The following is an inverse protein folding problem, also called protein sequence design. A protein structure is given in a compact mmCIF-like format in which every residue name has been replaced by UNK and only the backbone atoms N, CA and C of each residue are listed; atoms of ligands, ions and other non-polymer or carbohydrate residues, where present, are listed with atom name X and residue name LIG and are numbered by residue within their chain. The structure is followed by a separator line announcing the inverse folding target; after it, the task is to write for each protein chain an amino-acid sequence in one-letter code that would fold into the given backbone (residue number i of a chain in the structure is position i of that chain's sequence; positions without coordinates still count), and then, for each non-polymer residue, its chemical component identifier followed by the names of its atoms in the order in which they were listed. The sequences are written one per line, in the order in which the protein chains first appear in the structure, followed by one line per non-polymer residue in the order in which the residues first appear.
data_IF_670250970717
#
_entry.id   IF_670250970717
#
_cell.length_a   1.000
_cell.length_b   1.000
_cell.length_c   1.000
_cell.angle_alpha   90.00
_cell.angle_beta   90.00
_cell.angle_gamma   90.00
#
_symmetry.space_group_name_H-M   'P 1'
#
loop_
_entity.id
_entity.type
_entity.pdbx_description
1 polymer ?
#
# COMPACT_ATOMS: atom_id res chain seq x y z
N UNK A 1 11.84 -3.46 21.79
CA UNK A 1 11.20 -2.28 21.11
C UNK A 1 12.00 -1.75 19.72
N UNK A 2 10.91 -1.62 18.40
CA UNK A 2 11.47 -1.49 17.63
C UNK A 2 11.49 0.22 17.21
N UNK A 3 12.64 0.69 15.91
CA UNK A 3 12.45 1.48 15.85
C UNK A 3 11.99 2.35 14.56
N UNK A 4 11.63 1.03 13.43
CA UNK A 4 10.86 1.47 12.60
C UNK A 4 9.34 1.11 12.43
N UNK A 5 8.52 1.70 12.13
CA UNK A 5 6.79 1.08 11.85
C UNK A 5 6.41 1.07 10.69
N UNK A 6 6.51 -0.03 9.69
CA UNK A 6 6.34 -0.58 8.31
C UNK A 6 5.23 -0.98 8.07
N UNK A 7 4.10 0.01 7.25
CA UNK A 7 2.77 -0.67 6.98
C UNK A 7 3.21 -1.08 5.23
N UNK A 8 2.87 -2.22 5.41
CA UNK A 8 3.34 -3.03 3.72
C UNK A 8 2.28 -3.23 2.78
N UNK A 9 2.51 -4.15 1.94
CA UNK A 9 1.33 -4.86 1.06
C UNK A 9 1.82 -4.66 -0.46
N UNK A 10 2.98 -3.78 -0.45
CA UNK A 10 3.55 -3.96 -1.91
C UNK A 10 4.91 -4.41 -2.30
N UNK A 11 4.97 -4.87 -2.99
CA UNK A 11 6.54 -5.01 -3.31
C UNK A 11 7.60 -4.24 -2.58
N UNK A 12 7.19 -2.88 -2.71
CA UNK A 12 8.12 -1.81 -2.08
C UNK A 12 8.37 -1.84 -1.02
N UNK A 13 7.35 -2.35 0.01
CA UNK A 13 6.97 -2.53 1.31
C UNK A 13 7.92 -3.92 1.61
N UNK A 14 7.97 -5.08 0.49
CA UNK A 14 8.67 -6.04 1.20
C UNK A 14 10.23 -5.60 0.90
N UNK A 15 11.03 -4.76 -0.29
CA UNK A 15 12.21 -4.58 -0.31
C UNK A 15 12.76 -3.30 0.88
N UNK A 16 11.81 -2.84 1.19
CA UNK A 16 11.92 -2.14 2.75
C UNK A 16 12.20 -2.93 3.88
N UNK A 17 11.30 -3.85 4.11
CA UNK A 17 11.31 -4.90 4.70
C UNK A 17 12.88 -5.82 5.14
N UNK A 18 12.78 -5.98 3.78
CA UNK A 18 14.54 -7.07 3.61
C UNK A 18 15.93 -5.99 3.68
N UNK A 19 15.72 -4.74 3.43
CA UNK A 19 16.47 -3.64 3.56
C UNK A 19 16.74 -3.54 5.74
N UNK A 20 15.83 -3.45 5.79
CA UNK A 20 15.46 -3.48 7.67
C UNK A 20 16.23 -4.35 8.28
N UNK A 21 16.00 -5.54 7.68
CA UNK A 21 16.05 -6.97 8.62
C UNK A 21 18.07 -7.02 8.11
N UNK A 22 18.07 -6.97 6.72
CA UNK A 22 19.98 -6.71 6.29
C UNK A 22 20.82 -5.54 7.35
N UNK A 23 19.94 -4.73 7.71
CA UNK A 23 21.27 -4.06 8.21
C UNK A 23 20.33 -3.36 9.80
N UNK A 24 20.16 -4.77 10.06
CA UNK A 24 19.49 -5.05 11.31
C UNK A 24 18.96 -3.79 12.44
N UNK A 25 18.11 -3.19 11.79
CA UNK A 25 16.86 -2.67 12.58
C UNK A 25 16.31 -3.27 13.08
N UNK A 26 15.55 -3.17 13.99
CA UNK A 26 14.34 -3.51 15.00
C UNK A 26 13.13 -2.81 14.34
N UNK A 27 12.11 -3.86 13.69
CA UNK A 27 11.43 -3.05 12.97
C UNK A 27 10.11 -3.62 13.70
N UNK A 28 8.51 -3.20 13.21
CA UNK A 28 7.37 -4.02 13.24
C UNK A 28 6.86 -3.27 11.66
N UNK A 29 6.36 -5.04 11.38
CA UNK A 29 5.69 -4.74 10.10
C UNK A 29 4.49 -5.19 9.67
N UNK A 30 3.86 -4.17 9.29
CA UNK A 30 2.19 -4.35 9.56
C UNK A 30 1.78 -4.90 8.35
N UNK A 31 0.60 -5.80 7.98
CA UNK A 31 0.01 -5.67 6.64
C UNK A 31 -1.23 -5.97 6.80
N UNK A 32 -2.01 -5.83 5.81
CA UNK A 32 -3.71 -6.13 5.82
C UNK A 32 -4.13 -7.57 6.20
N UNK A 33 -3.33 -8.41 5.32
CA UNK A 33 -3.83 -9.83 5.42
C UNK A 33 -2.77 -11.12 5.49
N UNK A 34 -2.86 -12.18 6.78
CA UNK A 34 -1.90 -13.00 6.71
C UNK A 34 -1.26 -13.72 5.28
N UNK A 35 -2.30 -13.19 4.42
CA UNK A 35 -1.07 -13.91 3.00
C UNK A 35 -0.17 -13.03 2.60
N UNK A 36 -0.24 -11.45 2.84
CA UNK A 36 0.58 -10.65 2.86
C UNK A 36 1.73 -10.64 3.87
N UNK A 37 1.19 -11.06 4.92
CA UNK A 37 2.20 -11.92 5.92
C UNK A 37 3.80 -12.79 5.72
N UNK A 38 2.64 -13.80 5.08
CA UNK A 38 3.26 -15.07 4.55
C UNK A 38 4.21 -14.69 3.36
N UNK A 39 4.07 -13.16 2.45
CA UNK A 39 5.19 -13.19 1.31
C UNK A 39 5.88 -11.97 2.10
N UNK A 40 6.19 -11.63 3.66
CA UNK A 40 7.64 -11.28 3.97
C UNK A 40 8.36 -11.41 4.41
N UNK A 41 9.92 -11.27 4.26
CA UNK A 41 10.80 -11.80 4.77
C UNK A 41 10.72 -12.34 6.07
N UNK A 42 11.31 -13.43 6.74
CA UNK A 42 11.60 -13.73 7.99
C UNK A 42 12.87 -13.30 8.61
N UNK A 43 13.08 -12.77 9.34
CA UNK A 43 14.25 -12.32 10.26
C UNK A 43 14.30 -11.77 11.83
N UNK A 44 15.34 -11.83 12.27
CA UNK A 44 15.40 -11.56 13.55
C UNK A 44 15.19 -9.96 14.23
N UNK A 45 15.12 -9.05 12.93
CA UNK A 45 15.16 -8.14 13.40
C UNK A 45 13.89 -7.92 12.83
N UNK A 46 13.07 -8.50 12.78
CA UNK A 46 11.20 -8.01 12.06
C UNK A 46 10.22 -8.80 13.22
N UNK A 47 9.31 -7.84 13.42
CA UNK A 47 8.33 -8.50 13.91
C UNK A 47 7.20 -7.80 13.42
N UNK A 48 6.79 -9.27 12.73
CA UNK A 48 5.43 -9.22 11.66
C UNK A 48 4.05 -9.29 12.36
N UNK A 49 3.29 -8.51 11.63
CA UNK A 49 1.61 -8.39 12.41
C UNK A 49 0.97 -7.92 11.26
N UNK A 50 -0.43 -9.02 10.87
CA UNK A 50 -1.51 -9.05 10.16
C UNK A 50 -2.84 -8.34 10.41
N UNK A 51 -2.52 -7.57 11.77
CA UNK A 51 -3.43 -7.15 12.35
C UNK A 51 -4.03 -6.01 11.56
N UNK A 52 -5.07 -5.28 11.29
CA UNK A 52 -5.43 -4.01 10.45
C UNK A 52 -5.52 -3.15 12.15
N UNK A 53 -4.86 -2.63 11.89
CA UNK A 53 -4.61 -1.06 12.86
C UNK A 53 -5.49 -0.04 12.92
N UNK A 54 -6.63 0.42 13.49
CA UNK A 54 -7.38 1.68 13.89
C UNK A 54 -6.36 2.45 14.03
N UNK A 55 -6.60 4.31 13.52
CA UNK A 55 -5.84 4.66 13.76
C UNK A 55 -5.47 5.02 15.89
N UNK A 56 -6.40 5.00 16.71
CA UNK A 56 -5.73 4.83 17.49
C UNK A 56 -5.15 4.28 18.14
N UNK A 57 -4.91 2.60 17.68
CA UNK A 57 -3.79 1.59 17.66
C UNK A 57 -3.05 2.04 17.52
N UNK A 58 -2.19 2.58 15.97
CA UNK A 58 -1.32 3.14 15.03
C UNK A 58 -0.49 3.79 16.31
N UNK A 59 -1.45 5.30 16.84
CA UNK A 59 -1.30 5.85 17.61
C UNK A 59 -0.49 4.92 19.31
N UNK A 60 -0.91 4.24 19.58
CA UNK A 60 -0.23 3.65 20.50
C UNK A 60 1.25 2.90 20.30
N UNK A 61 1.05 1.99 19.31
CA UNK A 61 2.51 1.65 18.49
C UNK A 61 3.54 2.57 18.43
N UNK A 62 2.92 3.72 17.69
CA UNK A 62 4.26 4.91 17.98
C UNK A 62 4.35 5.41 18.90
N UNK A 63 3.79 5.52 20.12
CA UNK A 63 4.12 6.22 21.17
C UNK A 63 5.03 5.03 21.73
N UNK A 64 5.04 3.70 21.43
CA UNK A 64 6.13 2.66 22.02
C UNK A 64 7.28 2.66 21.61
N UNK A 65 7.54 3.56 20.31
CA UNK A 65 8.99 3.85 19.69
C UNK A 65 9.54 4.74 20.47
N UNK A 66 11.05 5.04 20.39
CA UNK A 66 11.94 5.97 21.10
C UNK A 66 12.24 6.70 19.78
N UNK A 67 12.64 7.70 19.31
CA UNK A 67 12.37 8.37 17.90
C UNK A 67 12.64 7.66 16.78
N UNK A 68 11.04 7.02 16.89
CA UNK A 68 10.51 5.97 15.44
C UNK A 68 10.34 6.68 14.27
N UNK A 69 10.56 5.67 13.09
CA UNK A 69 10.22 6.35 12.25
C UNK A 69 9.21 5.29 11.48
N UNK A 70 7.52 6.19 11.07
CA UNK A 70 7.01 5.27 10.41
C UNK A 70 6.88 5.59 9.24
N UNK A 71 7.33 4.49 8.16
CA UNK A 71 7.12 3.95 6.79
C UNK A 71 5.68 3.49 6.38
N UNK A 72 5.37 4.04 5.36
CA UNK A 72 4.06 4.16 4.68
C UNK A 72 4.27 3.02 3.25
N UNK A 73 4.09 2.28 2.97
CA UNK A 73 4.52 1.28 1.41
C UNK A 73 3.35 0.89 1.53
N UNK A 74 2.29 1.46 1.83
CA UNK A 74 0.60 0.36 1.27
C UNK A 74 0.42 1.15 0.10
N UNK A 75 -0.46 0.21 -0.75
CA UNK A 75 -0.92 0.53 -2.23
C UNK A 75 -1.62 1.84 -2.03
N UNK A 76 -1.19 2.55 -3.48
CA UNK A 76 -1.71 4.26 -3.68
C UNK A 76 -2.95 4.09 -3.92
N UNK A 77 -3.82 3.41 -3.69
CA UNK A 77 -5.61 2.90 -4.03
C UNK A 77 -6.05 2.80 -2.35
N UNK A 78 -4.43 2.42 -1.25
CA UNK A 78 -5.12 2.34 0.18
C UNK A 78 -5.26 3.88 0.59
N UNK A 79 -6.17 4.52 0.15
CA UNK A 79 -6.40 5.98 0.70
C UNK A 79 -6.61 6.29 2.33
N UNK A 80 -7.61 5.62 2.69
CA UNK A 80 -7.84 5.68 4.06
C UNK A 80 -6.86 5.22 5.02
N UNK A 81 -6.34 4.22 5.07
CA UNK A 81 -5.20 3.55 5.57
C UNK A 81 -4.20 4.35 6.06
N UNK A 82 -3.62 5.49 4.53
CA UNK A 82 -2.48 6.09 4.74
C UNK A 82 -2.84 7.59 5.20
N UNK A 83 -4.11 8.00 5.29
CA UNK A 83 -4.89 9.20 5.87
C UNK A 83 -4.67 9.01 7.54
N UNK A 84 -4.94 7.66 7.73
CA UNK A 84 -5.45 6.66 9.18
C UNK A 84 -3.73 7.13 9.94
N UNK A 85 -2.20 6.74 8.65
CA UNK A 85 -0.59 6.80 9.51
C UNK A 85 -0.37 8.25 9.22
N UNK A 86 -0.68 8.67 8.54
CA UNK A 86 -0.46 10.32 8.32
C UNK A 86 -0.86 11.22 9.54
N UNK A 87 -2.01 11.08 9.71
CA UNK A 87 -3.29 11.71 11.00
C UNK A 87 -2.10 11.04 12.49
N UNK A 88 -1.93 9.86 12.73
CA UNK A 88 -1.41 9.41 13.99
C UNK A 88 -0.08 9.83 14.12
N UNK A 89 0.91 10.02 12.78
CA UNK A 89 2.11 10.20 13.03
C UNK A 89 1.99 12.06 13.40
N UNK A 90 1.39 12.85 13.16
CA UNK A 90 1.25 14.19 12.78
C UNK A 90 0.76 14.38 14.73
N UNK A 91 -0.45 13.51 15.39
CA UNK A 91 -1.03 13.58 16.82
C UNK A 91 0.26 13.20 17.51
N UNK A 92 1.20 12.20 17.23
CA UNK A 92 2.37 11.51 17.79
C UNK A 92 3.68 12.62 17.81
N UNK A 93 4.00 13.44 17.22
CA UNK A 93 4.75 13.71 16.56
C UNK A 93 6.17 12.83 15.87
N UNK A 94 5.74 11.78 15.48
CA UNK A 94 6.49 10.63 14.97
C UNK A 94 6.95 10.98 13.51
N UNK A 95 8.32 10.63 12.76
CA UNK A 95 8.62 11.17 11.54
C UNK A 95 7.67 10.26 10.38
N UNK A 96 7.46 10.78 9.76
CA UNK A 96 7.01 9.84 8.35
C UNK A 96 7.50 9.91 7.13
N UNK A 97 7.59 8.97 6.37
CA UNK A 97 7.66 8.47 4.82
C UNK A 97 7.30 7.83 4.03
N UNK A 98 6.84 8.28 3.01
CA UNK A 98 5.34 7.52 2.19
C UNK A 98 6.80 6.85 0.78
N UNK A 99 6.51 5.96 0.85
CA UNK A 99 7.21 4.97 -0.39
C UNK A 99 6.17 4.49 -1.39
N UNK A 100 6.19 5.55 -2.62
CA UNK A 100 5.48 5.14 -3.56
C UNK A 100 6.12 4.38 -4.57
N UNK A 101 5.60 3.51 -5.35
CA UNK A 101 6.22 3.04 -6.97
C UNK A 101 6.24 4.14 -7.57
N UNK A 102 7.09 4.59 -8.71
CA UNK A 102 7.19 5.60 -9.77
C UNK A 102 5.75 5.29 -10.28
N UNK A 103 4.59 6.31 -10.88
CA UNK A 103 4.14 5.59 -11.88
C UNK A 103 4.78 5.27 -13.39
N UNK A 104 4.14 4.55 -13.95
CA UNK A 104 4.45 3.95 -15.12
C UNK A 104 4.70 5.00 -16.31
N UNK A 105 5.53 5.68 -16.99
CA UNK A 105 5.35 6.83 -18.15
C UNK A 105 4.21 6.14 -18.88
N UNK A 106 2.73 6.89 -18.87
CA UNK A 106 1.98 7.09 -19.80
C UNK A 106 2.64 7.10 -20.89
N UNK A 107 2.42 6.21 -21.83
CA UNK A 107 3.11 6.04 -23.05
C UNK A 107 2.19 6.48 -23.66
N UNK A 108 2.19 7.98 -24.19
CA UNK A 108 1.94 9.18 -24.71
C UNK A 108 1.45 8.79 -25.91
N UNK A 109 1.81 7.59 -26.58
CA UNK A 109 2.16 7.55 -28.47
C UNK A 109 1.79 6.29 -28.70
N UNK A 110 0.91 5.57 -28.10
CA UNK A 110 0.64 4.54 -28.85
C UNK A 110 -0.68 4.28 -29.03
N UNK A 111 -1.00 4.26 -30.07
CA UNK A 111 -2.55 4.34 -30.70
C UNK A 111 -3.08 3.57 -30.32
N UNK A 112 -2.94 2.13 -29.61
CA UNK A 112 -3.78 1.18 -29.04
C UNK A 112 -4.58 1.28 -27.69
N UNK A 113 -3.92 2.26 -26.99
CA UNK A 113 -4.05 3.19 -25.65
C UNK A 113 -5.55 4.05 -25.85
N UNK A 114 -6.40 3.60 -25.08
CA UNK A 114 -7.86 4.37 -25.53
C UNK A 114 -7.61 5.15 -23.29
N UNK A 115 -7.42 6.08 -23.01
CA UNK A 115 -7.35 6.70 -21.94
C UNK A 115 -9.02 7.24 -21.37
N UNK A 116 -9.60 6.84 -20.40
CA UNK A 116 -10.85 7.22 -19.64
C UNK A 116 -11.14 7.69 -18.63
N UNK A 117 -11.50 8.79 -18.16
CA UNK A 117 -11.77 8.98 -16.63
C UNK A 117 -12.43 8.66 -16.07
N UNK A 118 -13.11 7.93 -16.41
CA UNK A 118 -14.06 6.77 -15.26
C UNK A 118 -14.63 5.62 -16.16
N UNK A 119 -14.94 4.71 -15.21
CA UNK A 119 -15.71 3.34 -15.42
C UNK A 119 -16.52 3.82 -16.31
N UNK A 120 -17.53 4.63 -16.01
CA UNK A 120 -19.02 4.77 -17.14
C UNK A 120 -18.43 5.05 -18.48
N UNK A 121 -16.88 6.04 -18.57
CA UNK A 121 -16.33 6.97 -19.89
C UNK A 121 -16.24 5.40 -20.86
N UNK A 122 -15.36 4.50 -19.60
CA UNK A 122 -15.14 2.83 -20.21
C UNK A 122 -16.04 2.35 -21.02
N UNK A 123 -17.27 2.17 -19.70
CA UNK A 123 -18.49 1.01 -20.47
C UNK A 123 -19.42 1.94 -21.74
N UNK A 124 -19.22 3.27 -21.94
CA UNK A 124 -20.01 3.54 -22.95
C UNK A 124 -18.85 4.00 -24.23
N UNK A 125 -17.53 3.59 -23.61
CA UNK A 125 -16.34 3.08 -25.16
C UNK A 125 -16.84 1.78 -25.57
N UNK A 126 -16.80 0.47 -24.54
CA UNK A 126 -16.70 -0.83 -24.96
C UNK A 126 -18.19 -0.87 -25.49
N UNK A 127 -19.34 -0.33 -25.48
CA UNK A 127 -20.16 -0.43 -25.68
C UNK A 127 -20.29 -0.63 -27.39
N UNK A 128 -19.39 0.44 -28.04
CA UNK A 128 -19.39 0.46 -29.29
C UNK A 128 -17.85 -0.26 -30.07
N UNK A 129 -17.72 -1.16 -29.70
CA UNK A 129 -16.64 -1.90 -29.50
C UNK A 129 -17.41 -3.61 -29.76
N UNK A 130 -17.00 -4.68 -31.08
CA UNK A 130 -17.25 -5.88 -30.72
C UNK A 130 -16.25 -6.92 -30.21
N UNK A 131 -16.44 -8.10 -29.62
CA UNK A 131 -15.60 -8.90 -29.29
C UNK A 131 -15.70 -9.32 -27.60
N UNK A 132 -15.00 -10.25 -27.86
CA UNK A 132 -14.46 -10.58 -25.86
C UNK A 132 -13.88 -9.54 -24.94
N UNK A 133 -14.09 -9.00 -24.15
CA UNK A 133 -13.70 -7.76 -23.17
C UNK A 133 -12.70 -8.86 -22.14
N UNK A 134 -11.59 -8.50 -21.68
CA UNK A 134 -10.65 -9.01 -20.73
C UNK A 134 -10.98 -7.66 -19.74
N UNK A 135 -11.79 -7.52 -18.42
CA UNK A 135 -11.85 -6.50 -17.50
C UNK A 135 -10.33 -6.87 -16.35
N UNK A 136 -10.06 -6.51 -16.37
CA UNK A 136 -8.77 -6.11 -15.13
C UNK A 136 -8.90 -5.19 -13.91
N UNK A 137 -9.90 -4.68 -14.05
CA UNK A 137 -10.07 -3.59 -12.91
C UNK A 137 -10.61 -4.76 -11.17
N UNK A 138 -10.51 -3.70 -10.44
CA UNK A 138 -11.21 -4.28 -9.17
C UNK A 138 -12.50 -4.84 -9.10
N UNK A 139 -12.40 -5.68 -8.56
CA UNK A 139 -14.09 -6.83 -8.03
C UNK A 139 -15.00 -5.39 -7.65
N UNK A 140 -15.09 -4.92 -6.98
CA UNK A 140 -16.06 -3.93 -6.59
C UNK A 140 -16.77 -2.95 -7.83
N UNK A 141 -16.02 -3.07 -9.02
CA UNK A 141 -17.14 -2.29 -10.07
C UNK A 141 -16.77 -3.18 -10.91
N UNK A 142 -16.85 -4.57 -11.17
CA UNK A 142 -17.47 -5.44 -12.17
C UNK A 142 -18.73 -5.32 -12.42
N UNK A 143 -19.68 -4.76 -11.89
CA UNK A 143 -21.42 -5.05 -12.00
C UNK A 143 -21.17 -3.71 -13.08
N UNK A 144 -20.72 -2.89 -13.17
CA UNK A 144 -21.02 -1.62 -14.44
C UNK A 144 -20.57 -2.15 -15.76
N UNK A 145 -19.71 -3.31 -15.77
CA UNK A 145 -19.77 -4.01 -17.56
C UNK A 145 -20.30 -4.98 -17.46
N UNK A 146 -21.51 -5.20 -16.62
CA UNK A 146 -22.58 -6.11 -17.31
C UNK A 146 -24.13 -5.80 -17.12
#
# INVERSE_FOLDING_TARGET
MYKVLLFGGTVEGRTVAEYLNKNKIPSMVCVATEYGESLLPQGEYLELSHERLDEKQMEERMLQMENGLVIDATHPYAQVVTENIETACERTGTAYLRVVRQESRRLEEEETITYVKSIREAVEYLEKTSGNILVTTGSKELSAYT
#
